data_IF_026225871059
#
_entry.id   IF_026225871059
#
_cell.length_a   1.000
_cell.length_b   1.000
_cell.length_c   1.000
_cell.angle_alpha   90.00
_cell.angle_beta   90.00
_cell.angle_gamma   90.00
#
_symmetry.space_group_name_H-M   'P 1'
#
loop_
_entity.id
_entity.type
_entity.pdbx_description
1 polymer ?
#
# COMPACT_ATOMS: atom_id res chain seq x y z
N UNK A 1 19.95 -3.98 2.64
CA UNK A 1 19.02 -5.58 2.36
C UNK A 1 17.96 -5.29 1.87
N UNK A 2 17.61 -5.50 1.02
CA UNK A 2 16.40 -5.63 0.65
C UNK A 2 15.03 -6.56 1.32
N UNK A 3 13.82 -5.83 2.01
CA UNK A 3 12.95 -6.92 2.34
C UNK A 3 11.67 -6.63 2.16
N UNK A 4 10.39 -7.30 2.45
CA UNK A 4 9.32 -7.21 2.45
C UNK A 4 8.39 -7.66 3.66
N UNK A 5 7.09 -6.36 3.36
CA UNK A 5 6.80 -7.21 4.47
C UNK A 5 5.09 -6.97 4.02
N UNK A 6 4.01 -7.85 3.85
CA UNK A 6 2.75 -8.10 3.49
C UNK A 6 1.76 -7.35 4.73
N UNK A 7 1.19 -6.27 4.69
CA UNK A 7 0.17 -5.72 5.33
C UNK A 7 -1.15 -5.67 5.33
N UNK A 8 -2.40 -5.59 5.94
CA UNK A 8 -3.26 -5.15 5.67
C UNK A 8 -4.03 -3.94 5.44
N UNK A 9 -4.89 -3.62 5.13
CA UNK A 9 -5.32 -2.05 4.98
C UNK A 9 -4.93 -1.18 6.06
N UNK A 10 -5.13 -1.51 7.53
CA UNK A 10 -5.55 -0.78 8.25
C UNK A 10 -4.22 -0.74 8.93
N UNK A 11 -2.72 -1.13 8.55
CA UNK A 11 -1.73 -1.06 9.05
C UNK A 11 -1.12 0.05 8.06
N UNK A 12 -1.49 -0.75 6.54
CA UNK A 12 -1.03 0.36 5.52
C UNK A 12 -1.54 2.17 6.21
N UNK A 13 -2.25 2.40 6.47
CA UNK A 13 -3.21 3.42 6.76
C UNK A 13 -2.42 3.69 8.13
N UNK A 14 -1.96 3.12 9.01
CA UNK A 14 -0.82 4.04 9.89
C UNK A 14 0.71 3.97 9.16
N UNK A 15 1.12 2.92 7.97
CA UNK A 15 2.26 3.37 7.25
C UNK A 15 2.01 5.09 6.76
N UNK A 16 1.12 5.13 5.76
CA UNK A 16 0.68 6.50 5.21
C UNK A 16 0.91 7.43 5.86
N UNK A 17 0.20 7.73 7.39
CA UNK A 17 0.36 9.05 8.01
C UNK A 17 1.73 8.97 8.49
N UNK A 18 2.45 7.89 8.99
CA UNK A 18 4.06 8.03 9.42
C UNK A 18 4.94 8.84 8.12
N UNK A 19 3.94 8.82 6.80
CA UNK A 19 4.74 9.61 5.26
C UNK A 19 5.41 8.03 5.02
N UNK A 20 5.19 7.09 4.87
CA UNK A 20 6.06 6.29 4.36
C UNK A 20 7.23 5.68 4.94
N UNK A 21 7.58 6.36 6.41
CA UNK A 21 8.64 6.38 6.96
C UNK A 21 9.06 5.83 8.48
N UNK A 22 8.25 4.69 8.16
CA UNK A 22 8.32 4.11 9.40
C UNK A 22 6.65 2.84 9.10
N UNK A 23 7.15 1.61 10.14
CA UNK A 23 5.78 1.36 10.43
C UNK A 23 5.35 0.97 12.17
N UNK A 24 4.50 0.86 11.89
CA UNK A 24 3.47 1.56 13.63
C UNK A 24 4.15 0.23 14.67
N UNK A 25 3.95 1.10 15.65
CA UNK A 25 4.06 0.42 16.93
C UNK A 25 3.49 -1.23 17.06
N UNK A 26 3.97 -2.11 17.56
CA UNK A 26 3.27 -4.09 17.59
C UNK A 26 2.27 -3.59 18.55
N UNK A 27 1.27 -4.33 18.69
CA UNK A 27 0.23 -4.75 19.62
C UNK A 27 0.83 -5.61 20.38
N UNK A 28 0.49 -5.08 22.00
CA UNK A 28 1.21 -5.58 22.95
C UNK A 28 1.28 -7.65 22.77
N UNK A 29 0.26 -8.10 21.82
CA UNK A 29 -0.10 -9.57 22.08
C UNK A 29 1.11 -10.22 20.70
N UNK A 30 1.46 -8.85 19.90
CA UNK A 30 2.17 -9.42 18.70
C UNK A 30 3.94 -8.90 18.97
N UNK A 31 4.63 -9.03 19.90
CA UNK A 31 5.69 -9.00 20.30
C UNK A 31 7.14 -8.90 19.55
N UNK A 32 6.67 -9.67 17.98
CA UNK A 32 7.41 -9.77 16.90
C UNK A 32 7.16 -9.02 15.47
N UNK A 33 8.20 -8.35 14.67
CA UNK A 33 8.10 -7.69 13.65
C UNK A 33 8.57 -8.90 12.79
N UNK A 34 7.93 -8.83 11.50
CA UNK A 34 8.08 -9.84 11.04
C UNK A 34 8.60 -9.59 9.46
N UNK A 35 9.78 -8.90 9.14
CA UNK A 35 9.89 -8.58 7.61
C UNK A 35 10.21 -10.07 7.02
N UNK A 36 9.72 -10.31 5.95
CA UNK A 36 10.16 -11.53 4.81
C UNK A 36 11.28 -11.33 3.53
N UNK A 37 12.25 -12.30 3.89
CA UNK A 37 13.05 -12.14 2.42
C UNK A 37 12.21 -12.77 0.93
N UNK A 38 11.48 -12.50 0.69
CA UNK A 38 11.36 -13.24 -0.38
C UNK A 38 9.46 -12.68 -0.83
N UNK A 39 9.84 -11.89 -2.06
CA UNK A 39 8.77 -11.00 -2.67
C UNK A 39 7.43 -12.34 -2.66
N UNK A 40 7.47 -13.42 -3.06
CA UNK A 40 6.57 -14.10 -3.36
C UNK A 40 5.87 -14.59 -2.27
N UNK A 41 6.52 -15.23 -1.27
CA UNK A 41 6.26 -15.23 0.19
C UNK A 41 5.14 -14.03 0.55
N UNK A 42 5.99 -12.71 0.51
CA UNK A 42 4.89 -11.65 0.78
C UNK A 42 3.72 -11.30 0.23
N UNK A 43 3.74 -11.67 -1.11
CA UNK A 43 2.56 -11.73 -1.70
C UNK A 43 1.89 -12.96 -1.38
N UNK A 44 2.15 -14.34 -1.03
CA UNK A 44 1.40 -14.60 -0.84
C UNK A 44 0.50 -14.82 0.62
N UNK A 45 1.15 -14.20 1.64
CA UNK A 45 0.68 -13.55 2.74
C UNK A 45 -0.82 -12.61 2.61
N UNK A 46 -0.24 -11.25 1.74
CA UNK A 46 -1.24 -11.02 1.50
C UNK A 46 -2.37 -11.00 0.74
N UNK A 47 -2.29 -11.62 -0.66
CA UNK A 47 -3.23 -12.54 -1.51
C UNK A 47 -4.01 -13.12 -0.37
N UNK A 48 -3.86 -14.20 0.45
CA UNK A 48 -4.71 -15.19 0.46
C UNK A 48 -4.68 -15.13 1.93
N UNK A 49 -3.93 -14.13 3.19
CA UNK A 49 -4.16 -14.00 4.82
C UNK A 49 -5.10 -11.96 4.64
N UNK A 50 -4.16 -11.78 4.32
CA UNK A 50 -4.54 -10.38 4.48
C UNK A 50 -5.77 -9.80 4.20
N UNK A 51 -6.18 -10.43 2.92
CA UNK A 51 -7.61 -10.25 1.97
C UNK A 51 -8.58 -10.78 2.83
N UNK A 52 -9.00 -11.64 4.02
CA UNK A 52 -9.83 -12.25 4.88
C UNK A 52 -9.98 -11.41 5.63
N UNK A 53 -9.49 -10.69 6.27
CA UNK A 53 -9.73 -9.09 7.28
C UNK A 53 -10.77 -8.57 6.59
N UNK A 54 -11.49 -8.10 7.90
CA UNK A 54 -12.86 -7.69 7.49
C UNK A 54 -12.54 -6.24 6.31
N UNK A 55 -11.69 -5.70 6.45
CA UNK A 55 -11.17 -4.54 5.32
C UNK A 55 -10.95 -4.65 3.82
N UNK A 56 -11.07 -6.20 4.03
CA UNK A 56 -10.86 -6.96 2.55
C UNK A 56 -9.52 -6.42 1.70
N UNK A 57 -8.29 -6.21 1.94
CA UNK A 57 -6.98 -5.80 1.41
C UNK A 57 -6.05 -6.25 2.40
N UNK A 58 -4.83 -6.31 1.27
CA UNK A 58 -3.83 -7.31 1.27
C UNK A 58 -2.47 -6.25 0.59
N UNK A 59 -1.72 -6.09 1.34
CA UNK A 59 -0.41 -5.24 0.39
C UNK A 59 0.65 -5.73 0.95
N UNK A 60 1.58 -5.65 -0.54
CA UNK A 60 2.99 -5.81 -0.47
C UNK A 60 3.51 -4.00 -0.02
N UNK A 61 4.44 -4.42 1.33
CA UNK A 61 5.73 -3.11 1.25
C UNK A 61 6.74 -3.44 0.71
N UNK A 62 8.00 -3.05 0.38
CA UNK A 62 8.78 -3.23 0.04
C UNK A 62 9.80 -1.94 0.79
N UNK A 63 10.95 -2.20 1.41
CA UNK A 63 12.09 -0.97 1.91
C UNK A 63 13.41 -2.10 2.48
N UNK A 64 14.10 -0.80 2.37
CA UNK A 64 15.77 -1.22 2.40
C UNK A 64 16.23 -0.73 4.18
N UNK A 65 17.10 -1.74 4.56
CA UNK A 65 17.79 -1.51 5.58
C UNK A 65 18.84 -1.67 5.80
N UNK A 66 20.00 -1.28 6.45
CA UNK A 66 21.68 -1.64 6.37
C UNK A 66 21.81 -2.47 6.60
N UNK A 67 22.37 -3.84 6.42
CA UNK A 67 23.06 -4.98 6.65
C UNK A 67 23.86 -5.38 7.96
N UNK A 68 24.08 -4.22 8.25
CA UNK A 68 24.88 -4.18 10.22
C UNK A 68 23.27 -4.08 10.78
N UNK A 69 22.25 -4.03 10.80
CA UNK A 69 20.99 -4.02 11.34
C UNK A 69 20.56 -5.15 11.83
N UNK A 70 20.29 -5.69 10.33
CA UNK A 70 19.63 -7.01 10.05
C UNK A 70 20.38 -7.95 10.41
N UNK A 71 21.61 -8.12 10.27
CA UNK A 71 22.71 -8.88 10.67
C UNK A 71 22.42 -9.46 12.20
N UNK A 72 21.93 -8.22 12.69
CA UNK A 72 21.75 -8.55 14.47
C UNK A 72 20.52 -9.72 15.00
N UNK A 73 19.63 -9.85 13.97
CA UNK A 73 18.57 -10.72 14.18
C UNK A 73 18.59 -12.19 13.87
N UNK A 74 17.38 -13.24 14.43
CA UNK A 74 17.81 -14.37 13.51
C UNK A 74 17.13 -14.27 12.61
N UNK A 75 17.40 -15.26 11.57
CA UNK A 75 16.47 -15.76 10.31
C UNK A 75 16.23 -17.06 10.36
N UNK A 76 14.99 -17.06 10.36
CA UNK A 76 14.16 -18.32 10.18
C UNK A 76 13.23 -19.14 9.18
N UNK A 77 13.03 -19.56 9.07
CA UNK A 77 12.25 -20.31 8.08
C UNK A 77 11.20 -21.17 9.02
N UNK A 78 9.78 -20.58 8.12
CA UNK A 78 8.64 -21.08 8.78
C UNK A 78 8.03 -21.50 8.22
N UNK A 79 7.70 -23.02 8.15
CA UNK A 79 7.01 -23.92 7.10
C UNK A 79 7.97 -24.34 5.73
N UNK A 80 7.49 -23.87 4.26
CA UNK A 80 8.30 -23.77 3.10
C UNK A 80 9.75 -23.42 3.09
N UNK A 81 10.79 -24.02 2.53
CA UNK A 81 11.95 -23.63 2.64
C UNK A 81 12.12 -22.24 1.98
N UNK A 82 11.48 -21.98 1.29
CA UNK A 82 11.07 -20.54 0.54
C UNK A 82 10.20 -19.11 1.82
N UNK A 83 9.81 -19.78 2.82
CA UNK A 83 9.21 -18.71 4.13
C UNK A 83 10.58 -18.38 4.63
N UNK A 84 11.06 -17.89 4.57
CA UNK A 84 12.49 -16.94 5.33
C UNK A 84 11.93 -15.44 5.86
N UNK A 85 12.09 -15.48 7.52
CA UNK A 85 11.56 -14.19 7.67
C UNK A 85 12.68 -13.92 9.11
N UNK A 86 12.68 -12.46 9.37
CA UNK A 86 13.51 -12.30 10.50
C UNK A 86 12.57 -11.69 11.79
N UNK A 87 12.93 -12.61 12.96
CA UNK A 87 12.46 -12.16 14.16
C UNK A 87 12.60 -10.80 14.97
N UNK A 88 12.51 -9.67 14.23
CA UNK A 88 12.55 -8.36 15.23
C UNK A 88 11.72 -8.49 16.05
N UNK A 89 12.01 -8.06 17.64
CA UNK A 89 11.38 -7.69 18.97
C UNK A 89 11.15 -6.44 17.85
N UNK A 90 9.74 -5.85 19.00
CA UNK A 90 8.55 -4.83 18.42
C UNK A 90 9.03 -3.79 19.14
N UNK A 91 10.06 -3.84 20.31
CA UNK A 91 11.38 -2.63 20.97
C UNK A 91 12.21 -2.27 19.99
N UNK A 92 12.36 -2.87 19.30
CA UNK A 92 13.50 -2.50 17.96
C UNK A 92 12.66 -2.07 16.85
N UNK A 93 11.47 -1.12 16.92
CA UNK A 93 10.98 -0.93 15.38
C UNK A 93 10.83 0.43 14.96
N UNK A 94 11.02 1.01 16.64
CA UNK A 94 11.71 2.28 16.65
C UNK A 94 12.62 2.93 16.35
N UNK A 95 13.75 1.99 16.06
CA UNK A 95 14.83 2.04 15.57
C UNK A 95 14.60 1.67 14.29
N UNK A 96 14.61 0.40 13.63
CA UNK A 96 14.48 0.31 12.15
C UNK A 96 13.78 1.21 11.53
N UNK A 97 12.49 1.84 12.00
CA UNK A 97 12.18 3.49 11.36
C UNK A 97 13.29 3.98 11.12
N UNK A 98 13.80 4.83 12.14
CA UNK A 98 15.08 5.43 12.04
C UNK A 98 16.23 4.96 10.82
N UNK A 99 16.19 3.66 10.81
CA UNK A 99 17.49 3.31 9.84
C UNK A 99 17.13 2.67 8.36
N UNK A 100 15.78 3.25 8.00
CA UNK A 100 14.83 3.07 6.93
C UNK A 100 15.95 3.88 5.40
N UNK A 101 16.28 3.43 4.15
CA UNK A 101 16.71 3.87 4.03
C UNK A 101 16.30 4.55 2.79
N UNK A 102 15.25 4.28 2.22
CA UNK A 102 14.29 5.24 1.48
C UNK A 102 12.77 5.15 2.53
N UNK A 103 12.12 5.72 1.78
CA UNK A 103 10.24 5.66 2.07
C UNK A 103 10.32 3.91 1.77
N UNK A 104 9.32 3.60 3.01
CA UNK A 104 8.29 2.55 2.30
C UNK A 104 7.58 2.47 0.78
N UNK A 105 7.67 1.35 0.10
CA UNK A 105 7.46 1.46 -1.37
C UNK A 105 5.90 0.30 -1.20
N UNK A 106 4.65 0.99 -1.61
CA UNK A 106 3.17 -0.46 -2.20
C UNK A 106 4.25 -0.87 -3.28
N UNK A 107 4.01 -2.03 -3.32
CA UNK A 107 4.49 -3.13 -4.59
C UNK A 107 3.86 -4.08 -5.09
N UNK A 108 2.92 -4.58 -4.34
CA UNK A 108 1.72 -5.00 -4.80
C UNK A 108 0.05 -5.31 -3.93
N UNK A 109 -1.14 -5.43 -4.25
CA UNK A 109 -2.47 -5.08 -3.09
C UNK A 109 -2.93 -5.86 -4.04
N UNK A 110 -3.84 -6.82 -3.03
CA UNK A 110 -5.13 -7.53 -3.37
C UNK A 110 -6.00 -7.12 -2.78
N UNK A 111 -7.43 -8.08 -3.44
CA UNK A 111 -8.29 -7.41 -2.56
C UNK A 111 -9.32 -8.55 -2.93
N UNK A 112 -10.51 -8.14 -1.37
CA UNK A 112 -11.63 -9.25 -1.87
C UNK A 112 -12.81 -8.77 -2.58
N UNK A 113 -13.42 -9.49 -3.04
CA UNK A 113 -14.67 -9.10 -3.98
C UNK A 113 -15.46 -7.99 -3.20
N UNK A 114 -15.77 -7.53 -1.54
CA UNK A 114 -16.37 -6.94 -0.75
C UNK A 114 -15.35 -5.47 -0.18
N UNK A 115 -14.07 -5.30 -1.46
CA UNK A 115 -13.46 -4.37 -1.15
C UNK A 115 -14.37 -2.53 -1.21
N UNK A 116 -13.94 -1.98 -0.25
CA UNK A 116 -14.62 -0.79 -0.18
C UNK A 116 -13.84 0.62 -0.51
N UNK A 117 -12.59 -0.13 0.11
CA UNK A 117 -11.40 1.25 0.12
C UNK A 117 -11.70 2.20 1.17
N UNK A 118 -10.82 3.52 1.19
CA UNK A 118 -10.72 4.55 2.26
C UNK A 118 -12.10 4.77 1.44
N UNK A 119 -13.00 5.10 2.35
CA UNK A 119 -13.76 6.19 2.10
C UNK A 119 -13.70 7.77 2.56
N UNK A 120 -13.27 9.14 1.55
CA UNK A 120 -13.21 10.08 2.09
C UNK A 120 -14.40 10.53 2.64
N UNK A 121 -13.90 12.41 3.82
CA UNK A 121 -14.99 12.77 4.40
C UNK A 121 -15.00 14.02 3.45
N UNK A 122 -14.19 14.42 2.10
CA UNK A 122 -14.30 15.59 1.57
C UNK A 122 -14.92 15.74 0.61
N UNK A 123 -15.44 17.12 -0.42
CA UNK A 123 -15.66 17.51 -1.31
C UNK A 123 -16.61 16.56 -2.26
N UNK A 124 -16.14 16.23 -3.42
CA UNK A 124 -17.55 15.33 -4.41
C UNK A 124 -17.22 13.82 -3.95
N UNK A 125 -15.97 13.72 -3.44
CA UNK A 125 -15.81 12.13 -3.03
C UNK A 125 -16.19 12.07 -1.78
N UNK A 126 -16.54 12.45 -1.08
CA UNK A 126 -16.88 12.38 0.14
C UNK A 126 -18.44 11.18 0.22
N UNK A 127 -17.92 10.18 0.96
CA UNK A 127 -19.16 9.02 1.70
C UNK A 127 -18.87 8.07 -0.22
N UNK A 128 -17.54 8.00 -0.91
CA UNK A 128 -17.46 7.10 -1.90
C UNK A 128 -17.05 5.85 -1.44
N UNK A 129 -17.65 4.19 -2.35
CA UNK A 129 -16.68 3.90 -2.06
C UNK A 129 -15.70 4.04 -3.55
N UNK A 130 -13.98 3.02 -3.03
CA UNK A 130 -13.05 3.14 -4.19
C UNK A 130 -13.99 3.29 -5.71
N UNK A 131 -14.92 2.52 -5.74
CA UNK A 131 -15.44 2.32 -7.10
C UNK A 131 -16.01 3.31 -7.34
N UNK A 132 -16.76 3.58 -6.41
CA UNK A 132 -17.33 5.52 -6.90
C UNK A 132 -16.75 6.51 -7.23
N UNK A 133 -15.96 6.87 -5.66
CA UNK A 133 -14.52 7.65 -6.38
C UNK A 133 -13.63 7.88 -7.89
N UNK A 134 -13.77 5.97 -8.43
CA UNK A 134 -12.93 6.01 -9.57
C UNK A 134 -14.09 6.52 -11.08
N UNK A 135 -15.22 6.02 -10.31
CA UNK A 135 -16.69 6.46 -11.34
C UNK A 135 -16.70 7.74 -11.66
N UNK A 136 -16.49 8.33 -10.92
CA UNK A 136 -16.78 10.04 -10.52
C UNK A 136 -15.92 10.74 -10.86
N UNK A 137 -14.52 10.34 -10.51
CA UNK A 137 -13.46 10.89 -11.56
C UNK A 137 -13.14 10.42 -13.09
N UNK A 138 -13.32 9.88 -13.55
CA UNK A 138 -12.92 8.91 -14.78
C UNK A 138 -13.87 10.25 -15.69
N UNK A 139 -15.50 10.12 -15.91
CA UNK A 139 -15.93 11.34 -16.24
C UNK A 139 -15.45 12.58 -16.10
N UNK A 140 -15.33 13.16 -14.85
CA UNK A 140 -14.99 14.18 -14.45
C UNK A 140 -13.37 15.17 -15.62
N UNK A 141 -12.74 14.07 -15.57
CA UNK A 141 -11.41 14.43 -16.08
C UNK A 141 -11.75 15.42 -17.81
N UNK A 142 -12.62 14.41 -18.52
CA UNK A 142 -12.97 15.38 -19.50
C UNK A 142 -13.47 16.33 -19.68
N UNK A 143 -14.08 17.13 -18.31
CA UNK A 143 -14.40 18.25 -18.27
C UNK A 143 -13.24 19.16 -17.47
N UNK A 144 -13.34 18.97 -16.39
CA UNK A 144 -11.87 19.89 -15.72
C UNK A 144 -10.89 18.75 -14.75
N UNK A 145 -9.98 18.92 -15.46
CA UNK A 145 -8.66 18.11 -14.89
C UNK A 145 -8.62 19.01 -13.10
N UNK A 146 -8.89 20.48 -13.26
CA UNK A 146 -8.42 21.08 -12.21
C UNK A 146 -9.15 20.56 -11.06
N UNK A 147 -10.78 20.17 -11.09
CA UNK A 147 -11.45 19.81 -9.98
C UNK A 147 -11.07 18.26 -10.16
N UNK A 148 -10.33 17.58 -10.96
CA UNK A 148 -9.94 16.31 -10.72
C UNK A 148 -8.84 16.38 -9.56
N UNK A 149 -7.47 17.38 -9.39
CA UNK A 149 -6.84 17.46 -9.00
C UNK A 149 -7.39 17.46 -7.45
N UNK A 150 -8.15 18.69 -7.64
CA UNK A 150 -8.76 19.11 -6.17
C UNK A 150 -9.10 18.14 -5.57
N UNK A 151 -9.48 17.51 -6.16
CA UNK A 151 -10.31 16.14 -5.68
C UNK A 151 -9.22 15.20 -4.88
N UNK A 152 -8.51 15.32 -5.79
CA UNK A 152 -7.32 14.08 -5.41
C UNK A 152 -6.27 14.41 -4.19
N UNK A 153 -6.09 15.77 -4.46
CA UNK A 153 -4.72 16.20 -3.43
C UNK A 153 -5.99 16.84 -2.18
N UNK A 154 -7.20 17.37 -2.34
CA UNK A 154 -7.44 16.43 -0.61
C UNK A 154 -7.96 15.89 0.00
N UNK A 155 -8.24 14.09 -0.58
CA UNK A 155 -8.26 12.95 -0.45
C UNK A 155 -7.30 12.23 -0.36
N UNK A 156 -6.14 12.92 -0.40
CA UNK A 156 -4.59 11.83 -1.19
C UNK A 156 -4.35 10.79 -0.06
N UNK A 157 -5.02 10.48 1.31
CA UNK A 157 -4.67 9.40 1.90
C UNK A 157 -5.84 8.10 1.21
N UNK A 158 -6.81 8.52 0.72
CA UNK A 158 -8.15 7.68 0.04
C UNK A 158 -7.80 7.58 -1.21
N UNK A 159 -7.02 8.68 -2.17
CA UNK A 159 -6.36 8.27 -3.55
C UNK A 159 -4.98 6.90 -2.82
N UNK A 160 -3.78 7.21 -2.42
CA UNK A 160 -3.34 6.45 -2.08
C UNK A 160 -3.74 5.16 -1.47
N UNK A 161 -4.25 5.06 -0.79
CA UNK A 161 -4.93 3.53 -0.30
C UNK A 161 -5.65 2.96 -0.86
N UNK A 162 -6.57 3.70 -2.25
CA UNK A 162 -6.96 3.17 -3.48
C UNK A 162 -6.93 3.22 -4.78
N UNK A 163 -5.48 3.28 -4.67
CA UNK A 163 -4.92 3.86 -6.33
C UNK A 163 -4.55 2.12 -6.87
N UNK A 164 -4.14 1.16 -6.12
CA UNK A 164 -3.82 -0.03 -6.89
C UNK A 164 -5.48 -0.83 -7.00
N UNK A 165 -6.06 -1.03 -6.36
CA UNK A 165 -7.21 -1.20 -7.02
C UNK A 165 -8.04 -0.37 -7.75
N UNK A 166 -7.94 0.67 -8.18
CA UNK A 166 -8.32 1.45 -9.38
C UNK A 166 -7.41 1.49 -10.61
N UNK A 167 -6.25 1.02 -10.40
CA UNK A 167 -5.67 -0.02 -11.61
C UNK A 167 -6.08 -1.03 -12.11
N UNK A 168 -6.42 -2.13 -11.37
CA UNK A 168 -6.94 -3.19 -11.62
C UNK A 168 -8.39 -3.09 -11.92
N UNK A 169 -9.13 -1.90 -12.30
CA UNK A 169 -10.12 -1.45 -12.83
C UNK A 169 -11.45 -1.73 -12.00
N UNK A 170 -11.42 -1.06 -10.71
CA UNK A 170 -11.92 -1.65 -9.64
C UNK A 170 -12.41 -3.69 -9.58
N UNK A 171 -11.45 -3.80 -9.63
CA UNK A 171 -12.06 -5.70 -9.89
C UNK A 171 -10.98 -6.33 -9.00
N UNK A 172 -11.10 -7.46 -7.89
CA UNK A 172 -10.30 -8.27 -7.18
C UNK A 172 -9.09 -9.12 -8.46
N UNK A 173 -10.39 -9.45 -9.24
CA UNK A 173 -9.11 -10.50 -10.39
C UNK A 173 -8.45 -9.19 -11.13
N UNK A 174 -8.52 -8.15 -11.04
CA UNK A 174 -8.29 -7.21 -12.24
C UNK A 174 -8.95 -7.65 -13.56
N UNK A 175 -9.14 -6.18 -14.49
CA UNK A 175 -9.69 -6.15 -15.90
C UNK A 175 -8.56 -5.20 -16.68
N UNK A 176 -9.11 -5.47 -17.63
CA UNK A 176 -8.46 -4.09 -18.69
C UNK A 176 -9.21 -3.03 -17.97
N UNK A 177 -8.34 -1.79 -18.59
CA UNK A 177 -8.56 -0.15 -18.09
C UNK A 177 -9.29 0.40 -19.57
N UNK A 178 -10.65 0.83 -19.43
CA UNK A 178 -10.78 1.58 -20.60
C UNK A 178 -9.52 2.91 -20.99
N UNK A 179 -10.00 3.30 -22.24
CA UNK A 179 -8.84 4.42 -22.42
C UNK A 179 -8.94 5.77 -22.06
N UNK A 180 -10.11 6.11 -21.23
CA UNK A 180 -10.82 7.26 -20.21
C UNK A 180 -9.61 6.67 -18.99
N UNK A 181 -10.51 5.53 -18.66
CA UNK A 181 -9.51 4.96 -17.01
C UNK A 181 -8.08 5.17 -17.24
N UNK A 182 -7.62 4.55 -17.94
CA UNK A 182 -6.13 5.21 -18.48
C UNK A 182 -5.72 6.32 -17.83
N UNK A 183 -6.02 7.17 -18.54
CA UNK A 183 -6.19 8.31 -18.77
C UNK A 183 -6.11 8.91 -17.10
N UNK A 184 -6.88 8.86 -16.68
CA UNK A 184 -7.38 9.19 -15.09
C UNK A 184 -6.15 8.90 -13.94
N UNK A 185 -5.45 7.45 -14.53
CA UNK A 185 -4.53 6.66 -13.69
C UNK A 185 -3.46 7.65 -13.85
N UNK A 186 -2.62 7.83 -15.03
CA UNK A 186 -1.92 9.14 -15.93
C UNK A 186 -1.96 10.04 -15.33
N UNK A 187 -2.87 10.96 -14.96
CA UNK A 187 -3.56 11.86 -14.28
C UNK A 187 -2.78 11.78 -12.99
N UNK A 188 -3.43 11.10 -12.47
CA UNK A 188 -3.37 11.40 -11.00
C UNK A 188 -2.05 10.85 -10.49
N UNK A 189 -1.49 9.91 -11.39
CA UNK A 189 0.12 9.86 -11.41
C UNK A 189 1.02 10.73 -11.76
N UNK A 190 1.07 11.88 -12.02
CA UNK A 190 1.28 12.90 -12.68
C UNK A 190 1.26 13.70 -11.69
N UNK A 191 0.10 14.08 -11.01
CA UNK A 191 -0.30 15.39 -10.40
C UNK A 191 0.39 14.77 -9.03
N UNK A 192 0.69 13.15 -8.52
CA UNK A 192 1.18 13.00 -7.17
C UNK A 192 2.36 13.11 -7.29
N UNK A 193 3.73 13.08 -8.14
CA UNK A 193 4.75 13.63 -8.51
C UNK A 193 4.73 15.30 -8.25
N UNK A 194 4.13 15.80 -8.86
CA UNK A 194 3.76 17.04 -8.33
C UNK A 194 3.28 17.67 -6.91
N UNK A 195 2.38 17.06 -6.57
CA UNK A 195 2.35 17.58 -4.83
C UNK A 195 3.55 17.32 -3.56
N UNK A 196 4.82 16.18 -4.40
CA UNK A 196 6.11 16.66 -3.39
C UNK A 196 5.77 15.80 -2.07
N UNK A 197 4.76 14.74 -2.02
CA UNK A 197 4.59 14.04 -1.02
C UNK A 197 5.91 13.23 -0.33
N UNK A 198 6.75 13.22 -1.04
CA UNK A 198 7.92 12.65 -0.32
C UNK A 198 8.11 10.98 -0.73
N UNK A 199 7.23 10.14 -1.47
CA UNK A 199 7.31 8.95 -1.40
C UNK A 199 5.91 9.23 -2.74
N UNK A 200 6.25 7.77 -3.48
CA UNK A 200 5.37 7.64 -4.81
C UNK A 200 3.82 6.50 -4.26
N UNK A 201 3.35 6.57 -5.15
CA UNK A 201 2.26 6.05 -5.45
C UNK A 201 2.09 4.32 -4.95
N UNK A 202 1.70 3.80 -5.04
CA UNK A 202 1.53 2.75 -4.98
C UNK A 202 1.68 1.62 -6.28
N UNK A 203 2.69 0.97 -6.76
CA UNK A 203 3.07 0.76 -7.68
C UNK A 203 2.92 -0.92 -8.40
N UNK A 204 2.19 -1.24 -9.36
CA UNK A 204 2.55 -3.11 -9.56
C UNK A 204 4.27 -3.21 -9.39
N UNK A 205 4.12 -4.24 -8.78
CA UNK A 205 5.87 -5.15 -8.99
C UNK A 205 6.26 -5.02 -10.58
N UNK A 206 6.42 -4.72 -10.88
CA UNK A 206 7.62 -5.66 -12.33
C UNK A 206 7.81 -6.86 -12.66
N UNK A 207 6.68 -8.05 -12.51
CA UNK A 207 7.10 -9.51 -12.74
C UNK A 207 8.41 -9.32 -13.97
#
# INVERSE_FOLDING_TARGET
MKLWRPVGFTELGLIYDLKMRGFPPRLPEQPIFYPVLNSDYAVQIARDWNTQEPTGAGYVTEFDLPDSFISQFERKIVGGSEHEEFWIPADRVAELNQLLLQPINVVAGFFHKDFRGLIPEKFGLAGKTATEQFNALVPHLSYSSFDVWCETAANAKAVFMNFLFWQNGCSPEGRELTESERKLIEFVQHRWREMKCGFDLPGKMKM
#
